data_IF_802393628911
#
_entry.id   IF_802393628911
#
_cell.length_a   1.000
_cell.length_b   1.000
_cell.length_c   1.000
_cell.angle_alpha   90.00
_cell.angle_beta   90.00
_cell.angle_gamma   90.00
#
_symmetry.space_group_name_H-M   'P 1'
#
loop_
_entity.id
_entity.type
_entity.pdbx_description
1 polymer ?
#
# COMPACT_ATOMS: atom_id res chain seq x y z
N UNK A 1 -37.76 -15.69 -21.70
CA UNK A 1 -36.35 -15.74 -21.38
C UNK A 1 -35.66 -14.91 -22.41
N UNK A 2 -35.79 -13.13 -22.10
CA UNK A 2 -35.08 -12.48 -22.80
C UNK A 2 -34.07 -12.10 -22.32
N UNK A 3 -32.88 -12.24 -23.32
CA UNK A 3 -31.56 -12.07 -22.58
C UNK A 3 -31.54 -10.26 -22.92
N UNK A 4 -32.13 -9.59 -21.84
CA UNK A 4 -31.96 -7.98 -22.07
C UNK A 4 -30.55 -7.66 -22.21
N UNK A 5 -30.24 -7.41 -23.09
CA UNK A 5 -28.75 -6.52 -23.92
C UNK A 5 -28.32 -5.39 -23.21
N UNK A 6 -27.20 -6.29 -21.85
CA UNK A 6 -26.50 -5.56 -21.40
C UNK A 6 -25.22 -5.48 -22.27
N UNK A 7 -25.91 -4.02 -23.01
CA UNK A 7 -25.12 -3.89 -24.13
C UNK A 7 -23.75 -3.94 -23.99
N UNK A 8 -23.04 -3.97 -24.91
CA UNK A 8 -22.05 -3.30 -24.96
C UNK A 8 -21.08 -1.21 -25.41
N UNK A 9 -20.93 -1.24 -23.93
CA UNK A 9 -20.98 0.24 -23.86
C UNK A 9 -19.67 1.01 -24.23
N UNK A 10 -18.99 0.04 -25.53
CA UNK A 10 -17.45 0.71 -26.27
C UNK A 10 -16.51 -0.26 -25.59
N UNK A 11 -15.87 0.35 -26.00
CA UNK A 11 -14.35 -0.26 -25.31
C UNK A 11 -13.59 0.93 -24.60
N UNK A 12 -12.87 0.44 -23.69
CA UNK A 12 -11.41 0.99 -23.47
C UNK A 12 -10.35 0.26 -24.38
N UNK A 13 -10.19 2.11 -25.19
CA UNK A 13 -9.17 2.11 -26.66
C UNK A 13 -7.85 3.08 -26.40
N UNK A 14 -6.98 2.85 -26.47
CA UNK A 14 -5.94 4.07 -26.25
C UNK A 14 -4.44 3.36 -26.17
N UNK A 15 -3.18 4.15 -25.88
CA UNK A 15 -2.47 3.36 -25.60
C UNK A 15 -2.30 2.91 -23.63
N UNK A 16 -1.26 1.73 -24.14
CA UNK A 16 -1.01 1.04 -22.74
C UNK A 16 0.23 1.88 -21.82
N UNK A 17 0.66 2.67 -22.49
CA UNK A 17 2.24 3.23 -21.71
C UNK A 17 3.32 1.99 -21.89
N UNK A 18 3.21 1.40 -22.67
CA UNK A 18 4.70 0.14 -22.82
C UNK A 18 4.54 0.14 -24.46
N UNK A 19 3.93 1.20 -25.10
CA UNK A 19 3.99 1.16 -26.41
C UNK A 19 2.89 0.78 -27.41
N UNK A 20 1.95 -0.27 -26.69
CA UNK A 20 1.13 -0.52 -27.12
C UNK A 20 -0.37 -0.16 -27.60
N UNK A 21 -1.10 -0.63 -28.09
CA UNK A 21 -2.72 -0.34 -28.09
C UNK A 21 -3.15 -1.37 -27.92
N UNK A 22 -4.28 -0.74 -26.39
CA UNK A 22 -4.71 -2.03 -25.74
C UNK A 22 -6.24 -1.58 -26.21
N UNK A 23 -7.61 -2.58 -26.11
CA UNK A 23 -8.69 -2.31 -26.30
C UNK A 23 -9.42 -3.38 -26.08
N UNK A 24 -10.06 -2.87 -24.30
CA UNK A 24 -10.54 -3.81 -23.46
C UNK A 24 -12.28 -3.48 -23.44
N UNK A 25 -13.04 -4.54 -23.32
CA UNK A 25 -14.54 -4.16 -23.37
C UNK A 25 -14.89 -3.29 -21.87
N UNK A 26 -15.62 -2.32 -22.59
CA UNK A 26 -16.21 -1.67 -21.35
C UNK A 26 -17.59 -1.84 -20.95
N UNK A 27 -17.81 -3.19 -19.75
CA UNK A 27 -19.24 -3.47 -19.39
C UNK A 27 -20.33 -2.37 -18.69
N UNK A 28 -19.45 -1.00 -17.94
CA UNK A 28 -20.49 -0.62 -17.47
C UNK A 28 -20.55 1.55 -17.79
N UNK A 29 -21.30 1.68 -17.97
CA UNK A 29 -21.00 3.35 -17.71
C UNK A 29 -21.25 3.89 -16.76
N UNK A 30 -20.36 4.14 -15.60
CA UNK A 30 -20.59 4.41 -14.00
C UNK A 30 -22.13 5.40 -14.45
N UNK A 31 -22.65 6.40 -14.85
CA UNK A 31 -23.14 7.37 -14.88
C UNK A 31 -24.32 6.81 -15.32
N UNK A 32 -25.07 5.85 -15.96
CA UNK A 32 -25.91 5.38 -16.65
C UNK A 32 -26.06 4.26 -15.62
N UNK A 33 -25.51 2.99 -15.15
CA UNK A 33 -25.86 2.04 -14.98
C UNK A 33 -24.74 2.44 -12.57
N UNK A 34 -24.58 2.76 -12.57
CA UNK A 34 -24.21 3.35 -10.64
C UNK A 34 -23.35 1.78 -10.87
N UNK A 35 -23.80 1.10 -9.78
CA UNK A 35 -23.28 0.17 -9.07
C UNK A 35 -24.04 -1.16 -9.35
N UNK A 36 -24.86 -1.23 -10.60
CA UNK A 36 -26.04 -2.27 -11.10
C UNK A 36 -24.72 -3.70 -10.77
N UNK A 37 -23.94 -3.65 -11.77
CA UNK A 37 -23.22 -5.16 -11.56
C UNK A 37 -22.50 -5.33 -10.48
N UNK A 38 -22.42 -4.58 -9.63
CA UNK A 38 -22.00 -5.14 -8.05
C UNK A 38 -23.12 -5.25 -7.24
N UNK A 39 -24.53 -5.48 -7.84
CA UNK A 39 -25.70 -6.08 -6.55
C UNK A 39 -25.89 -6.67 -6.06
N UNK A 40 -25.39 -8.14 -6.37
CA UNK A 40 -24.78 -9.15 -5.54
C UNK A 40 -24.36 -8.89 -3.59
N UNK A 41 -23.39 -7.87 -3.67
CA UNK A 41 -22.55 -7.50 -2.83
C UNK A 41 -23.61 -6.83 -1.91
N UNK A 42 -23.15 -7.63 -0.33
CA UNK A 42 -24.31 -7.17 0.57
C UNK A 42 -24.07 -5.27 1.34
N UNK A 43 -25.02 -4.86 1.53
CA UNK A 43 -24.57 -3.65 2.24
C UNK A 43 -23.54 -3.84 3.41
N UNK A 44 -22.55 -3.57 3.70
CA UNK A 44 -21.84 -4.15 5.08
C UNK A 44 -21.52 -2.86 5.84
N UNK A 45 -21.78 -1.81 5.58
CA UNK A 45 -21.55 -0.79 6.00
C UNK A 45 -22.66 0.23 6.58
N UNK A 46 -23.20 0.73 7.64
CA UNK A 46 -24.22 2.15 8.05
C UNK A 46 -23.82 3.46 6.87
N UNK A 47 -24.63 3.96 5.94
CA UNK A 47 -24.03 5.18 5.30
C UNK A 47 -24.98 6.49 5.96
N UNK A 48 -25.92 6.40 7.42
CA UNK A 48 -26.04 7.36 7.66
C UNK A 48 -26.21 8.66 8.48
N UNK A 49 -24.45 8.00 9.04
CA UNK A 49 -23.95 9.05 9.79
C UNK A 49 -23.18 10.05 9.05
N UNK A 50 -23.27 11.28 9.82
CA UNK A 50 -22.41 12.30 9.29
C UNK A 50 -20.96 12.16 9.34
N UNK A 51 -20.14 12.97 8.16
CA UNK A 51 -18.44 12.83 8.09
C UNK A 51 -17.97 13.54 9.18
N UNK A 52 -16.80 12.87 9.23
CA UNK A 52 -16.37 12.97 10.41
C UNK A 52 -16.88 12.74 12.11
N UNK A 53 -17.61 11.71 11.86
CA UNK A 53 -18.67 11.74 13.10
C UNK A 53 -18.10 10.70 13.70
N UNK A 54 -16.91 9.99 13.03
CA UNK A 54 -16.90 8.37 14.07
C UNK A 54 -14.93 8.20 14.44
N UNK A 55 -15.01 8.40 15.48
CA UNK A 55 -13.66 8.35 16.12
C UNK A 55 -12.91 6.80 15.87
N UNK A 56 -11.65 7.19 15.49
CA UNK A 56 -10.71 5.53 15.32
C UNK A 56 -11.18 4.25 15.46
N UNK A 57 -11.04 4.37 17.08
CA UNK A 57 -11.45 3.02 17.49
C UNK A 57 -12.60 2.19 17.30
N UNK A 58 -13.82 3.46 16.86
CA UNK A 58 -15.10 3.06 16.70
C UNK A 58 -14.92 2.66 15.63
N UNK A 59 -14.62 3.19 14.44
CA UNK A 59 -14.47 2.72 13.35
C UNK A 59 -13.49 1.81 12.91
N UNK A 60 -12.47 1.61 13.70
CA UNK A 60 -11.88 0.17 13.33
C UNK A 60 -12.46 -1.45 14.11
N UNK A 61 -13.06 -0.97 15.30
CA UNK A 61 -14.04 -1.93 15.22
C UNK A 61 -15.41 -2.22 14.09
N UNK A 62 -15.99 -0.93 14.14
CA UNK A 62 -16.80 -1.05 12.71
C UNK A 62 -16.47 -2.27 11.50
N UNK A 63 -14.92 -1.67 10.63
CA UNK A 63 -14.19 -2.29 10.07
C UNK A 63 -13.92 -3.88 10.24
N UNK A 64 -13.84 -4.16 11.40
CA UNK A 64 -13.16 -5.80 12.02
C UNK A 64 -14.51 -6.77 12.59
N UNK A 65 -15.87 -5.80 12.46
CA UNK A 65 -16.74 -6.79 12.04
C UNK A 65 -17.35 -7.09 11.46
N UNK A 66 -16.71 -6.65 9.82
CA UNK A 66 -16.86 -7.04 8.67
C UNK A 66 -16.42 -8.22 8.08
N UNK A 67 -15.16 -8.57 8.94
CA UNK A 67 -14.25 -9.26 8.48
C UNK A 67 -14.00 -10.92 9.47
N UNK A 68 -14.38 -12.12 8.36
CA UNK A 68 -14.33 -13.48 8.57
C UNK A 68 -13.63 -13.74 10.01
N UNK A 69 -14.09 -14.19 10.86
CA UNK A 69 -13.47 -14.96 11.84
C UNK A 69 -11.69 -15.45 11.77
N UNK A 70 -12.29 -16.88 10.40
CA UNK A 70 -10.90 -17.17 10.01
C UNK A 70 -9.71 -16.29 9.47
N UNK A 71 -10.09 -15.02 9.06
CA UNK A 71 -9.33 -14.37 8.75
C UNK A 71 -8.54 -13.25 9.96
N UNK A 72 -9.35 -13.30 10.60
CA UNK A 72 -8.70 -12.48 12.57
C UNK A 72 -7.92 -13.12 12.72
N UNK A 73 -8.66 -15.11 12.84
CA UNK A 73 -7.36 -15.76 13.74
C UNK A 73 -6.37 -15.60 12.42
N UNK A 74 -6.24 -15.89 11.39
CA UNK A 74 -4.79 -16.05 10.63
C UNK A 74 -4.24 -14.47 10.66
N UNK A 75 -4.76 -13.60 11.11
CA UNK A 75 -3.99 -12.45 10.57
C UNK A 75 -3.03 -12.12 12.28
N UNK A 76 -3.59 -12.98 13.04
CA UNK A 76 -3.17 -12.92 14.17
C UNK A 76 -2.00 -14.24 14.64
N UNK A 77 -1.73 -15.50 13.81
CA UNK A 77 -1.05 -16.40 13.32
C UNK A 77 0.37 -15.62 12.74
N UNK A 78 -0.04 -14.94 12.11
CA UNK A 78 0.86 -14.56 10.53
C UNK A 78 1.73 -13.71 11.68
N UNK A 79 0.91 -12.88 12.47
CA UNK A 79 1.56 -11.69 13.60
C UNK A 79 2.55 -12.40 14.23
N UNK A 80 2.24 -13.15 14.88
CA UNK A 80 2.82 -14.20 15.74
C UNK A 80 3.87 -14.96 15.12
N UNK A 81 4.06 -15.20 13.89
CA UNK A 81 4.71 -16.14 13.30
C UNK A 81 6.17 -15.43 12.98
N UNK A 82 5.48 -14.07 12.60
CA UNK A 82 6.65 -13.25 12.00
C UNK A 82 7.44 -12.69 13.08
N UNK A 83 6.92 -12.25 14.25
CA UNK A 83 7.89 -11.66 15.08
C UNK A 83 8.19 -13.54 15.69
N UNK A 84 7.99 -14.09 15.77
CA UNK A 84 9.23 -15.43 15.81
C UNK A 84 9.93 -15.87 15.28
N UNK A 85 9.54 -15.86 14.24
CA UNK A 85 11.12 -15.53 12.37
C UNK A 85 11.89 -14.32 12.73
N UNK A 86 10.98 -13.12 12.90
CA UNK A 86 12.21 -11.85 13.30
C UNK A 86 13.16 -12.02 14.57
N UNK A 87 12.56 -12.39 15.41
CA UNK A 87 13.45 -13.50 16.80
C UNK A 87 14.66 -14.21 16.12
N UNK A 88 14.69 -15.09 15.14
CA UNK A 88 15.88 -15.67 14.24
C UNK A 88 16.72 -15.40 13.34
N UNK A 89 16.35 -14.17 12.89
CA UNK A 89 16.96 -13.23 11.69
C UNK A 89 16.08 -13.77 10.73
N UNK A 90 15.32 -14.31 10.56
CA UNK A 90 14.70 -14.74 9.25
C UNK A 90 13.17 -14.06 8.78
N UNK A 91 13.08 -12.75 9.42
CA UNK A 91 12.26 -12.19 8.82
C UNK A 91 12.74 -10.77 9.66
N UNK A 92 11.92 -9.82 8.37
CA UNK A 92 12.12 -8.34 9.08
C UNK A 92 12.04 -7.71 10.19
N UNK A 93 12.58 -6.69 10.98
CA UNK A 93 11.71 -6.40 12.39
C UNK A 93 10.25 -5.94 12.21
N UNK A 94 9.75 -6.34 13.22
CA UNK A 94 7.93 -5.96 13.50
C UNK A 94 8.35 -4.34 14.00
N UNK A 95 6.95 -4.10 13.54
CA UNK A 95 7.15 -2.46 13.88
C UNK A 95 6.92 -2.35 15.66
N UNK A 96 7.08 -1.16 15.85
CA UNK A 96 7.01 -1.14 17.62
C UNK A 96 5.56 -1.10 18.13
N UNK A 97 4.74 -0.48 17.42
CA UNK A 97 3.32 -0.32 17.61
C UNK A 97 2.37 -1.59 16.87
N UNK A 98 2.16 -2.70 17.99
CA UNK A 98 1.57 -3.80 17.82
C UNK A 98 -0.17 -3.13 17.37
N UNK A 99 -0.63 -2.44 17.23
CA UNK A 99 -2.26 -2.37 17.49
C UNK A 99 -2.15 -1.48 16.09
N UNK A 100 -1.02 -0.97 15.46
CA UNK A 100 -0.99 -0.21 14.05
C UNK A 100 -0.46 -1.27 13.40
N UNK A 101 -0.13 -2.08 13.35
CA UNK A 101 0.65 -3.12 12.52
C UNK A 101 -0.47 -4.37 12.31
N UNK A 102 -1.04 -4.34 13.18
CA UNK A 102 -2.67 -5.60 13.35
C UNK A 102 -3.56 -4.69 12.47
N UNK A 103 -3.31 -3.13 12.69
CA UNK A 103 -4.38 -2.66 12.08
C UNK A 103 -4.17 -2.46 10.17
N UNK A 104 -2.88 -2.07 9.81
CA UNK A 104 -2.36 -2.13 8.61
C UNK A 104 -2.56 -3.85 7.84
N UNK A 105 -2.40 -4.86 8.40
CA UNK A 105 -2.98 -5.87 8.24
C UNK A 105 -4.41 -6.52 7.59
N UNK A 106 -5.06 -5.97 8.75
CA UNK A 106 -6.86 -6.20 8.50
C UNK A 106 -6.96 -4.83 7.32
N UNK A 107 -6.73 -3.76 7.28
CA UNK A 107 -7.11 -3.12 6.00
C UNK A 107 -6.13 -3.47 4.89
N UNK A 108 -5.77 -4.22 4.65
CA UNK A 108 -5.14 -5.04 3.51
C UNK A 108 -5.94 -5.93 2.96
N UNK A 109 -6.83 -6.52 3.85
CA UNK A 109 -7.63 -7.69 3.42
C UNK A 109 -9.06 -7.12 2.88
N UNK A 110 -9.22 -5.33 3.92
CA UNK A 110 -10.35 -4.90 3.15
C UNK A 110 -10.25 -4.08 1.84
N UNK A 111 -8.64 -3.76 1.59
CA UNK A 111 -8.63 -3.53 0.28
C UNK A 111 -8.96 -4.10 -0.52
N UNK A 112 -8.11 -5.70 -0.81
CA UNK A 112 -8.52 -6.81 -1.65
C UNK A 112 -9.75 -7.27 -1.81
N UNK A 113 -11.01 -6.84 -0.59
CA UNK A 113 -12.43 -7.07 -0.49
C UNK A 113 -13.10 -5.88 -1.74
N UNK A 114 -12.86 -4.69 -0.99
CA UNK A 114 -13.31 -3.66 -1.68
C UNK A 114 -12.85 -3.61 -3.09
N UNK A 115 -11.86 -3.80 -3.17
CA UNK A 115 -11.12 -3.95 -5.10
C UNK A 115 -11.54 -4.94 -5.61
N UNK A 116 -12.60 -6.18 -5.27
CA UNK A 116 -13.03 -6.86 -5.67
C UNK A 116 -14.43 -6.69 -6.22
N UNK A 117 -15.08 -5.85 -5.00
CA UNK A 117 -16.51 -5.52 -5.23
C UNK A 117 -16.29 -4.04 -6.60
N UNK A 118 -15.40 -3.37 -6.35
CA UNK A 118 -15.07 -1.73 -7.27
C UNK A 118 -15.16 -3.21 -8.98
N UNK A 119 -14.08 -4.04 -9.12
CA UNK A 119 -14.02 -4.84 -10.32
C UNK A 119 -14.71 -5.20 -10.70
N UNK A 120 -16.33 -5.83 -10.29
CA UNK A 120 -17.31 -6.27 -9.84
C UNK A 120 -18.43 -5.52 -10.69
N UNK A 121 -18.27 -4.37 -9.94
CA UNK A 121 -18.88 -3.01 -10.80
C UNK A 121 -18.38 -2.59 -12.19
N UNK A 122 -16.95 -2.97 -12.21
CA UNK A 122 -17.03 -2.32 -13.52
C UNK A 122 -16.86 -3.66 -14.99
N UNK A 123 -17.46 -4.89 -14.02
CA UNK A 123 -17.93 -5.94 -14.82
C UNK A 123 -16.65 -6.61 -15.14
N UNK A 124 -15.83 -6.54 -14.80
CA UNK A 124 -14.27 -7.50 -14.60
C UNK A 124 -14.05 -8.22 -13.71
N UNK A 125 -15.21 -9.19 -13.05
CA UNK A 125 -15.10 -10.02 -11.86
C UNK A 125 -13.46 -10.68 -11.82
N UNK A 126 -12.89 -10.92 -10.80
CA UNK A 126 -11.39 -11.54 -10.56
C UNK A 126 -11.61 -12.42 -9.38
N UNK A 127 -11.31 -13.69 -9.50
CA UNK A 127 -10.90 -14.84 -8.11
C UNK A 127 -9.97 -14.36 -7.77
N UNK A 128 -8.76 -13.73 -8.25
CA UNK A 128 -7.46 -13.24 -7.53
C UNK A 128 -8.03 -11.89 -6.56
N UNK A 129 -9.15 -10.88 -6.98
CA UNK A 129 -8.72 -9.90 -6.42
C UNK A 129 -9.61 -9.48 -5.26
N UNK A 130 -10.19 -10.79 -4.70
CA UNK A 130 -10.20 -10.75 -3.17
C UNK A 130 -9.07 -11.18 -2.23
N UNK A 131 -8.03 -11.47 -3.35
CA UNK A 131 -6.74 -12.06 -2.40
C UNK A 131 -5.59 -11.23 -2.22
N UNK A 132 -6.09 -10.01 -3.27
CA UNK A 132 -5.03 -8.88 -3.70
C UNK A 132 -4.31 -8.26 -2.47
N UNK A 133 -3.16 -8.45 -2.48
CA UNK A 133 -2.24 -8.11 -1.77
C UNK A 133 -1.86 -9.08 -0.42
N UNK A 134 -3.05 -10.15 -0.34
CA UNK A 134 -3.40 -11.41 0.96
C UNK A 134 -2.35 -12.37 0.61
N UNK A 135 -2.88 -12.98 -0.33
CA UNK A 135 -2.49 -14.02 -1.25
C UNK A 135 -1.92 -14.04 -2.80
N UNK A 136 -0.75 -13.53 -2.59
CA UNK A 136 -0.57 -13.30 -4.12
C UNK A 136 0.95 -13.99 -4.00
N UNK A 137 0.53 -15.37 -5.13
CA UNK A 137 1.86 -16.15 -5.14
C UNK A 137 3.20 -15.57 -6.45
N UNK A 138 4.18 -15.12 -6.32
CA UNK A 138 5.20 -15.15 -6.88
C UNK A 138 6.31 -16.89 -7.13
N UNK A 139 6.75 -16.72 -7.99
CA UNK A 139 7.83 -18.46 -8.23
C UNK A 139 9.21 -17.63 -7.46
N UNK A 140 10.02 -18.71 -6.82
CA UNK A 140 11.01 -18.42 -6.50
C UNK A 140 11.98 -18.20 -7.23
N UNK A 141 12.26 -18.24 -8.55
CA UNK A 141 12.94 -17.82 -9.44
C UNK A 141 12.81 -16.36 -9.92
N UNK A 142 11.71 -15.77 -9.79
CA UNK A 142 11.29 -14.13 -10.08
C UNK A 142 12.12 -13.89 -8.92
N UNK A 143 11.85 -13.90 -7.65
CA UNK A 143 12.33 -13.45 -6.38
C UNK A 143 13.85 -12.95 -6.51
N UNK A 144 14.49 -14.46 -6.71
CA UNK A 144 15.90 -13.92 -7.23
C UNK A 144 15.87 -13.33 -8.15
N UNK A 145 15.29 -12.71 -9.33
CA UNK A 145 15.74 -11.75 -10.21
C UNK A 145 15.49 -10.46 -9.77
N UNK A 146 14.88 -10.58 -8.66
CA UNK A 146 14.48 -8.77 -7.72
C UNK A 146 15.81 -8.66 -6.62
N UNK A 147 16.62 -9.19 -6.31
CA UNK A 147 17.60 -9.07 -5.73
C UNK A 147 18.68 -7.50 -5.39
N UNK A 148 18.43 -6.59 -6.21
CA UNK A 148 19.37 -5.92 -6.02
C UNK A 148 19.27 -4.90 -5.11
N UNK A 149 18.90 -4.11 -4.67
CA UNK A 149 18.27 -3.52 -3.26
C UNK A 149 18.45 -4.13 -2.41
N UNK A 150 18.03 -5.82 -2.13
CA UNK A 150 17.47 -6.84 -1.38
C UNK A 150 18.54 -6.84 -0.09
N UNK A 151 18.08 -6.71 1.44
CA UNK A 151 18.60 -6.84 2.65
C UNK A 151 19.37 -7.87 2.71
N UNK A 152 20.36 -8.72 3.66
CA UNK A 152 21.10 -10.01 4.11
C UNK A 152 20.00 -10.76 3.89
N UNK A 153 19.03 -10.42 5.32
CA UNK A 153 18.57 -11.58 5.19
C UNK A 153 17.43 -12.25 4.04
N UNK A 154 16.86 -11.38 3.53
CA UNK A 154 15.56 -11.39 2.72
C UNK A 154 16.58 -11.81 1.64
N UNK A 155 17.70 -11.71 1.11
CA UNK A 155 18.89 -12.51 0.16
C UNK A 155 18.88 -13.62 0.28
N UNK A 156 19.58 -14.22 1.62
CA UNK A 156 19.66 -15.52 2.26
C UNK A 156 18.57 -15.91 2.04
N UNK A 157 17.09 -15.58 2.45
CA UNK A 157 15.64 -16.07 2.54
C UNK A 157 15.71 -16.92 0.91
N UNK A 158 15.50 -15.52 -0.03
CA UNK A 158 15.25 -16.02 -1.13
C UNK A 158 15.80 -16.70 -1.81
N UNK A 159 17.49 -16.77 -1.95
CA UNK A 159 18.30 -17.80 -2.14
C UNK A 159 18.28 -19.08 -2.16
N UNK A 160 17.75 -18.92 -0.76
CA UNK A 160 17.33 -20.59 -0.32
C UNK A 160 16.50 -20.88 -1.27
N UNK A 161 15.38 -20.62 -1.82
CA UNK A 161 14.17 -21.33 -2.24
C UNK A 161 14.16 -21.98 -3.17
N UNK A 162 13.37 -23.25 -3.40
CA UNK A 162 13.33 -23.77 -5.04
C UNK A 162 13.31 -22.75 -6.12
N UNK A 163 13.60 -22.90 -7.15
CA UNK A 163 13.07 -21.90 -8.39
C UNK A 163 11.48 -21.84 -8.56
N UNK A 164 11.10 -23.51 -8.63
CA UNK A 164 9.47 -23.58 -8.55
C UNK A 164 8.79 -23.47 -7.28
N UNK A 165 9.31 -22.79 -6.13
CA UNK A 165 8.62 -22.34 -4.94
C UNK A 165 7.62 -21.22 -5.21
N UNK A 166 6.12 -21.92 -4.93
CA UNK A 166 5.08 -20.68 -4.84
C UNK A 166 5.30 -20.39 -3.47
N UNK A 167 5.69 -18.79 -3.52
CA UNK A 167 5.54 -17.90 -2.37
C UNK A 167 4.67 -16.96 -2.20
N UNK A 168 3.97 -16.57 -1.34
CA UNK A 168 3.16 -16.15 -0.91
C UNK A 168 4.00 -14.38 -0.67
N UNK A 169 3.17 -13.53 -1.31
CA UNK A 169 4.65 -12.30 -1.46
C UNK A 169 3.15 -10.88 -0.78
N UNK A 170 2.03 -11.44 -0.46
CA UNK A 170 1.03 -10.30 0.33
C UNK A 170 1.60 -10.87 1.60
N UNK A 171 0.74 -9.99 2.62
CA UNK A 171 0.67 -9.66 3.78
C UNK A 171 0.28 -10.76 4.93
N UNK A 172 -0.05 -11.85 4.22
CA UNK A 172 -0.25 -13.40 5.25
C UNK A 172 1.03 -14.28 4.99
N UNK A 173 2.19 -13.48 4.71
CA UNK A 173 3.57 -13.92 4.37
C UNK A 173 4.16 -13.92 5.79
N UNK A 174 4.26 -14.30 6.63
CA UNK A 174 5.37 -14.44 7.98
C UNK A 174 6.24 -13.89 7.90
N UNK A 175 7.17 -14.09 6.89
CA UNK A 175 8.60 -13.41 6.10
C UNK A 175 8.45 -11.88 5.77
N UNK A 176 7.10 -11.69 5.40
CA UNK A 176 7.61 -10.82 4.99
C UNK A 176 6.17 -9.42 5.68
N UNK A 177 5.37 -9.63 6.12
CA UNK A 177 4.65 -8.69 6.90
C UNK A 177 4.88 -8.07 7.93
N UNK A 178 6.20 -8.24 8.28
CA UNK A 178 6.95 -6.96 9.05
C UNK A 178 7.28 -5.84 8.05
N UNK A 179 8.11 -6.29 6.80
CA UNK A 179 8.62 -5.51 5.61
C UNK A 179 6.85 -4.92 4.87
N UNK A 180 6.18 -5.36 5.01
CA UNK A 180 4.95 -5.09 4.31
C UNK A 180 3.82 -4.00 5.08
N UNK A 181 4.36 -3.62 6.17
CA UNK A 181 3.86 -2.62 7.36
C UNK A 181 4.61 -1.12 6.76
N UNK A 182 5.74 -1.54 6.49
CA UNK A 182 6.79 -0.43 6.02
C UNK A 182 6.15 0.14 4.76
N UNK A 183 5.52 -0.66 4.26
CA UNK A 183 5.11 0.24 2.62
C UNK A 183 3.58 1.55 3.05
N UNK A 184 4.73 2.43 2.40
CA UNK A 184 4.70 3.78 1.83
C UNK A 184 4.77 4.10 1.02
N UNK A 185 4.79 5.48 0.89
CA UNK A 185 5.31 6.86 -0.27
C UNK A 185 7.05 6.44 -0.61
N UNK A 186 7.20 5.85 0.64
CA UNK A 186 9.39 5.88 0.90
C UNK A 186 9.22 5.19 -0.16
N UNK A 187 9.64 4.97 -2.04
CA UNK A 187 10.53 3.98 -2.53
C UNK A 187 11.47 4.19 -2.50
N UNK A 188 12.66 4.05 -1.31
CA UNK A 188 13.76 4.34 -0.58
C UNK A 188 14.04 3.59 0.48
N UNK A 189 15.02 3.09 1.11
CA UNK A 189 15.40 2.09 1.97
C UNK A 189 14.98 0.26 1.10
N UNK A 190 15.52 -0.03 1.75
CA UNK A 190 15.51 -1.70 1.22
C UNK A 190 13.94 -2.59 1.56
N UNK A 191 13.05 -2.25 0.06
CA UNK A 191 11.48 -2.85 -0.25
C UNK A 191 11.63 -4.27 -0.33
N UNK A 192 12.22 -5.26 0.52
CA UNK A 192 12.10 -6.56 0.27
C UNK A 192 10.70 -7.14 -0.26
N UNK A 193 9.58 -6.50 0.58
CA UNK A 193 8.25 -7.25 0.59
C UNK A 193 7.91 -6.91 -0.95
N UNK A 194 8.11 -4.96 -0.97
CA UNK A 194 7.50 -4.30 -2.28
C UNK A 194 8.24 -4.43 -3.57
N UNK A 195 9.56 -5.04 -3.87
CA UNK A 195 10.00 -5.61 -4.78
C UNK A 195 9.47 -7.06 -5.24
N UNK A 196 9.06 -7.63 -4.11
CA UNK A 196 8.40 -9.04 -4.29
C UNK A 196 7.27 -8.90 -4.74
N UNK A 197 6.10 -7.86 -4.26
CA UNK A 197 4.89 -7.77 -4.63
C UNK A 197 4.86 -7.01 -6.14
N UNK A 198 5.62 -5.46 -6.46
CA UNK A 198 5.74 -5.47 -8.09
C UNK A 198 5.59 -6.85 -9.17
N UNK A 199 6.12 -7.82 -8.67
CA UNK A 199 6.01 -9.12 -9.82
C UNK A 199 3.86 -9.32 -9.27
N UNK A 200 3.40 -8.52 -8.56
CA UNK A 200 1.93 -9.39 -8.76
C UNK A 200 1.76 -8.07 -9.96
N UNK A 201 0.37 -8.80 -10.65
CA UNK A 201 -0.22 -8.58 -12.43
C UNK A 201 -0.74 -7.27 -11.98
N UNK A 202 -1.33 -6.46 -11.21
CA UNK A 202 -1.66 -4.96 -11.02
C UNK A 202 -0.36 -4.45 -10.68
N UNK A 203 0.63 -4.72 -10.97
CA UNK A 203 2.05 -4.02 -10.83
C UNK A 203 2.55 -4.05 -12.01
N UNK A 204 3.78 -4.49 -12.07
CA UNK A 204 4.63 -5.10 -13.30
C UNK A 204 4.11 -6.52 -14.11
N UNK A 205 3.69 -7.55 -13.12
CA UNK A 205 3.72 -8.90 -13.44
C UNK A 205 4.70 -9.55 -13.87
N UNK A 206 4.50 -10.65 -14.17
CA UNK A 206 5.38 -11.56 -14.62
C UNK A 206 5.12 -12.16 -16.30
N UNK A 207 6.68 -12.50 -17.09
CA UNK A 207 5.88 -13.27 -18.49
C UNK A 207 4.71 -14.14 -18.15
N UNK A 208 4.47 -14.57 -16.94
CA UNK A 208 3.43 -16.15 -16.64
C UNK A 208 2.27 -15.58 -16.58
N UNK A 209 2.12 -14.09 -15.69
CA UNK A 209 0.97 -13.36 -14.88
C UNK A 209 1.47 -12.03 -15.62
N UNK A 210 1.23 -11.41 -16.77
CA UNK A 210 1.40 -10.05 -17.39
C UNK A 210 0.61 -9.30 -16.70
N UNK A 211 0.93 -7.43 -17.00
CA UNK A 211 -0.07 -6.66 -16.44
C UNK A 211 -1.01 -6.78 -16.87
N UNK A 212 -2.40 -6.52 -15.64
CA UNK A 212 -3.70 -6.39 -15.59
C UNK A 212 -4.16 -5.17 -15.27
N UNK A 213 -4.80 -4.17 -16.47
CA UNK A 213 -5.14 -3.18 -16.37
C UNK A 213 -6.18 -2.82 -15.78
N UNK A 214 -7.19 -3.35 -15.84
CA UNK A 214 -8.10 -3.29 -15.11
C UNK A 214 -8.10 -3.36 -13.06
N UNK A 215 -7.44 -4.04 -13.06
CA UNK A 215 -6.52 -4.29 -11.16
C UNK A 215 -5.73 -2.87 -11.17
N UNK A 216 -4.83 -2.67 -11.55
CA UNK A 216 -4.14 -1.79 -11.66
C UNK A 216 -4.41 -0.70 -11.74
N UNK A 217 -5.92 -0.35 -12.24
CA UNK A 217 -6.05 0.89 -12.61
C UNK A 217 -7.28 1.13 -11.82
N UNK A 218 -7.97 0.21 -11.13
CA UNK A 218 -8.97 -0.09 -9.89
C UNK A 218 -7.90 0.20 -8.90
N UNK A 219 -6.72 -0.45 -7.69
CA UNK A 219 -6.14 0.04 -7.38
C UNK A 219 -5.17 0.82 -7.23
N UNK A 220 -5.07 1.60 -8.30
CA UNK A 220 -4.65 2.52 -8.35
C UNK A 220 -5.50 3.81 -8.11
N UNK A 221 -7.26 3.57 -7.88
CA UNK A 221 -7.80 4.59 -7.38
C UNK A 221 -7.54 4.44 -5.95
N UNK A 222 -7.91 2.78 -5.29
CA UNK A 222 -8.16 2.97 -4.01
C UNK A 222 -7.14 2.69 -3.52
N UNK A 223 -6.00 3.44 -3.74
CA UNK A 223 -5.15 3.72 -3.39
C UNK A 223 -4.35 5.45 -3.29
N UNK A 224 -4.86 6.30 -4.35
CA UNK A 224 -4.93 7.23 -4.56
C UNK A 224 -5.74 8.42 -4.25
N UNK A 225 -7.15 7.65 -4.26
CA UNK A 225 -8.67 8.45 -4.08
C UNK A 225 -9.59 7.31 -2.88
N UNK A 226 -8.40 7.17 -2.05
CA UNK A 226 -9.39 6.47 -1.00
C UNK A 226 -9.78 7.42 0.06
N UNK A 227 -10.81 7.85 0.52
CA UNK A 227 -10.41 8.65 1.48
C UNK A 227 -9.67 7.93 2.96
N UNK A 228 -9.01 7.31 2.60
CA UNK A 228 -8.17 6.30 3.51
C UNK A 228 -7.54 6.97 4.42
N UNK A 229 -7.54 7.11 6.20
CA UNK A 229 -6.38 7.64 6.51
C UNK A 229 -5.22 6.31 7.23
N UNK A 230 -4.24 6.80 6.92
CA UNK A 230 -3.22 5.69 7.27
C UNK A 230 -3.08 4.38 7.19
N UNK A 231 -3.71 4.31 5.90
CA UNK A 231 -3.36 2.66 5.26
C UNK A 231 -2.90 2.24 5.09
N UNK A 232 -2.90 1.06 3.68
CA UNK A 232 -1.84 -0.04 3.20
C UNK A 232 -0.51 1.61 3.11
N UNK A 233 -0.43 2.23 2.63
CA UNK A 233 0.05 3.60 2.34
C UNK A 233 0.58 4.20 2.94
N UNK A 234 0.31 4.02 4.46
CA UNK A 234 0.21 5.22 5.25
C UNK A 234 0.49 6.69 4.68
N UNK A 235 -1.03 6.73 3.70
CA UNK A 235 -1.27 8.53 3.39
C UNK A 235 -2.19 8.87 4.47
N UNK A 236 -1.83 10.01 4.11
CA UNK A 236 -3.40 11.28 4.74
C UNK A 236 -4.71 10.72 3.76
N UNK A 237 -5.56 11.25 3.84
CA UNK A 237 -6.99 11.06 3.56
C UNK A 237 -7.13 12.13 2.39
N UNK A 238 -6.89 11.62 0.96
CA UNK A 238 -7.28 12.40 -0.34
C UNK A 238 -8.65 12.81 -0.84
N UNK A 239 -8.63 13.75 -1.81
CA UNK A 239 -9.79 14.45 -2.22
C UNK A 239 -9.80 13.35 -3.61
N UNK A 240 -11.76 13.45 -3.68
CA UNK A 240 -11.84 13.09 -5.45
C UNK A 240 -11.21 14.19 -6.38
N UNK A 241 -11.08 15.17 -6.04
CA UNK A 241 -11.00 16.53 -6.65
C UNK A 241 -9.09 16.51 -7.35
N UNK A 242 -8.70 15.66 -6.67
CA UNK A 242 -7.20 15.50 -6.73
C UNK A 242 -6.69 14.66 -7.63
N UNK A 243 -7.66 13.69 -8.15
CA UNK A 243 -7.48 12.48 -8.92
C UNK A 243 -6.94 12.91 -10.32
N UNK A 244 -7.28 13.67 -11.05
CA UNK A 244 -6.97 14.38 -11.88
C UNK A 244 -5.20 14.47 -12.01
N UNK A 245 -4.77 15.66 -11.11
CA UNK A 245 -3.43 15.41 -10.55
C UNK A 245 -2.69 14.34 -10.79
N UNK A 246 -3.26 13.30 -9.81
CA UNK A 246 -2.54 12.04 -9.37
C UNK A 246 -2.46 11.81 -11.13
N UNK A 247 -3.39 11.27 -11.75
CA UNK A 247 -3.52 10.67 -13.22
C UNK A 247 -2.60 11.14 -13.68
N UNK A 248 -1.81 12.38 -13.69
CA UNK A 248 -1.04 13.09 -14.89
C UNK A 248 0.22 12.89 -14.11
N UNK A 249 0.79 12.75 -12.73
CA UNK A 249 2.15 12.57 -12.00
C UNK A 249 2.41 11.58 -11.69
N UNK A 250 1.28 10.35 -11.24
CA UNK A 250 1.98 8.95 -11.14
C UNK A 250 2.40 8.64 -11.95
N UNK A 251 3.67 7.97 -12.43
CA UNK A 251 4.49 7.15 -13.02
C UNK A 251 3.73 5.53 -13.03
N UNK A 252 2.66 4.75 -12.65
CA UNK A 252 2.00 3.60 -12.51
C UNK A 252 0.78 3.94 -13.97
N UNK A 253 0.53 5.13 -14.03
CA UNK A 253 -0.88 5.37 -14.96
C UNK A 253 -0.55 6.17 -15.64
N UNK A 254 0.07 7.41 -15.49
CA UNK A 254 -0.02 8.53 -16.21
C UNK A 254 0.74 8.86 -17.73
N UNK A 255 1.08 7.29 -18.17
CA UNK A 255 1.70 7.07 -19.63
C UNK A 255 0.35 6.14 -20.39
N UNK A 256 -0.48 5.96 -19.78
CA UNK A 256 -1.54 4.60 -20.16
C UNK A 256 -3.04 5.72 -19.99
N UNK A 257 -3.56 5.77 -21.41
CA UNK A 257 -4.87 6.64 -21.98
C UNK A 257 -5.77 5.16 -21.42
N UNK A 258 -5.79 3.66 -21.88
CA UNK A 258 -6.65 2.82 -21.52
C UNK A 258 -6.73 3.19 -19.28
N UNK A 259 -5.46 3.37 -18.93
CA UNK A 259 -5.37 3.11 -17.33
C UNK A 259 -6.53 4.03 -16.85
N UNK A 260 -6.01 5.39 -17.20
CA UNK A 260 -6.85 6.59 -17.08
C UNK A 260 -8.10 6.62 -17.38
N UNK A 261 -8.68 6.19 -18.64
CA UNK A 261 -10.22 6.07 -18.18
C UNK A 261 -10.98 4.84 -17.23
N UNK A 262 -9.72 4.06 -17.54
CA UNK A 262 -10.51 2.94 -16.44
C UNK A 262 -10.42 3.45 -14.80
N UNK A 263 -9.75 3.89 -14.84
CA UNK A 263 -9.18 4.86 -13.14
C UNK A 263 -10.30 5.77 -13.29
N UNK A 264 -10.58 6.51 -13.75
CA UNK A 264 -12.11 7.69 -13.87
C UNK A 264 -13.68 7.04 -13.83
N UNK A 265 -13.22 5.69 -14.47
CA UNK A 265 -14.98 5.28 -14.47
C UNK A 265 -15.08 4.09 -12.90
N UNK A 266 -14.12 3.58 -12.28
CA UNK A 266 -13.57 2.61 -11.04
C UNK A 266 -13.29 4.14 -9.62
N UNK A 267 -13.27 5.18 -9.75
CA UNK A 267 -13.63 6.17 -8.98
C UNK A 267 -15.26 6.63 -9.43
N UNK A 268 -15.43 6.93 -9.59
CA UNK A 268 -16.98 7.24 -10.20
C UNK A 268 -17.81 6.15 -9.02
N UNK A 269 -17.65 4.35 -9.49
CA UNK A 269 -18.22 3.27 -9.22
C UNK A 269 -17.74 3.29 -7.46
N UNK A 270 -16.61 3.70 -7.18
CA UNK A 270 -16.17 3.81 -5.87
C UNK A 270 -16.83 4.71 -4.79
N UNK A 271 -16.71 5.67 -5.06
CA UNK A 271 -17.76 6.74 -4.94
C UNK A 271 -19.29 6.36 -4.30
N UNK A 272 -20.29 5.61 -5.52
CA UNK A 272 -21.61 5.34 -5.31
C UNK A 272 -21.48 3.81 -4.60
N UNK A 273 -20.67 2.88 -4.30
CA UNK A 273 -20.22 1.49 -3.59
C UNK A 273 -20.04 2.12 -2.09
N UNK A 274 -19.73 3.31 -1.71
CA UNK A 274 -19.54 3.83 -0.79
C UNK A 274 -20.40 4.68 0.11
N UNK A 275 -21.66 4.60 -0.97
CA UNK A 275 -22.53 5.56 -0.47
C UNK A 275 -23.08 4.55 -0.03
N UNK A 276 -23.73 3.40 -1.08
CA UNK A 276 -24.44 2.27 -0.82
C UNK A 276 -23.67 1.30 0.36
N UNK A 277 -22.86 1.63 0.55
CA UNK A 277 -21.92 0.96 2.20
C UNK A 277 -21.66 -0.62 1.87
N UNK A 278 -21.37 -0.76 0.18
CA UNK A 278 -20.71 -2.27 -0.10
C UNK A 278 -19.38 -1.86 0.26
N UNK A 279 -18.48 -0.85 0.16
CA UNK A 279 -16.80 -0.88 0.54
C UNK A 279 -16.64 0.06 1.84
N UNK A 280 -15.95 0.61 2.09
CA UNK A 280 -15.51 0.96 3.24
C UNK A 280 -15.64 2.24 3.15
N UNK A 281 -16.87 2.96 4.15
CA UNK A 281 -16.82 4.11 4.40
C UNK A 281 -16.04 5.30 4.85
N UNK A 282 -15.22 5.29 4.83
CA UNK A 282 -13.96 6.14 4.50
C UNK A 282 -14.30 7.38 5.33
N UNK A 283 -15.30 8.37 4.81
CA UNK A 283 -15.65 9.49 4.85
C UNK A 283 -16.42 9.61 6.61
N UNK A 284 -16.67 8.85 7.00
CA UNK A 284 -16.92 8.64 8.48
C UNK A 284 -16.26 9.09 9.29
N UNK A 285 -14.53 8.18 9.10
CA UNK A 285 -13.76 8.03 10.19
C UNK A 285 -13.33 9.71 10.01
N UNK A 286 -13.43 10.18 11.20
CA UNK A 286 -12.66 11.32 11.88
C UNK A 286 -11.46 11.11 12.23
N UNK A 287 -10.54 11.70 11.28
CA UNK A 287 -9.28 11.72 11.02
C UNK A 287 -8.31 12.55 12.17
N UNK A 288 -7.20 11.83 13.05
CA UNK A 288 -6.43 12.68 14.60
C UNK A 288 -5.84 13.99 13.52
N UNK A 289 -5.82 15.12 14.66
CA UNK A 289 -5.01 15.93 13.70
C UNK A 289 -3.62 16.33 14.64
N UNK A 290 -3.10 14.92 15.47
CA UNK A 290 -1.80 14.98 15.93
C UNK A 290 -0.97 14.00 14.84
N UNK A 291 0.22 13.96 15.16
CA UNK A 291 1.00 12.75 14.74
C UNK A 291 0.71 11.11 15.36
N UNK A 292 0.70 10.39 14.44
CA UNK A 292 0.37 9.59 14.84
C UNK A 292 1.73 8.44 14.97
N UNK A 293 1.78 7.32 15.71
CA UNK A 293 2.89 6.30 16.06
C UNK A 293 3.70 6.09 14.66
N UNK A 294 3.01 4.95 13.96
CA UNK A 294 2.71 4.77 12.94
C UNK A 294 3.68 5.66 11.64
N UNK A 295 2.91 6.75 11.69
CA UNK A 295 3.99 8.25 11.09
C UNK A 295 5.30 8.71 11.89
N UNK A 296 5.55 8.65 13.05
CA UNK A 296 6.68 8.76 13.73
C UNK A 296 7.88 7.48 13.35
N UNK A 297 7.32 6.29 13.29
CA UNK A 297 7.73 5.27 12.74
C UNK A 297 8.73 5.01 11.47
N UNK A 298 7.65 5.21 10.63
CA UNK A 298 7.84 5.72 8.88
C UNK A 298 9.25 6.58 9.05
N UNK A 299 8.86 7.41 9.83
CA UNK A 299 9.77 8.65 9.33
C UNK A 299 11.00 8.83 9.79
N UNK A 300 11.19 7.98 10.97
CA UNK A 300 12.66 7.22 11.30
C UNK A 300 13.20 6.34 10.24
N UNK A 301 12.52 5.17 9.66
CA UNK A 301 13.03 4.66 8.63
C UNK A 301 13.40 5.32 7.72
N UNK A 302 13.14 6.69 6.81
CA UNK A 302 13.21 7.32 5.60
C UNK A 302 14.64 7.84 6.59
N UNK A 303 14.90 8.37 7.40
CA UNK A 303 16.00 9.18 7.72
C UNK A 303 17.37 8.04 7.74
N UNK A 304 16.55 6.91 8.91
CA UNK A 304 18.01 6.20 8.80
C UNK A 304 18.56 5.40 6.93
N UNK A 305 17.46 5.33 6.43
CA UNK A 305 18.02 4.65 5.06
C UNK A 305 18.45 6.03 4.06
N UNK A 306 18.38 7.25 4.50
CA UNK A 306 19.00 8.35 3.75
C UNK A 306 20.66 8.48 4.65
N UNK A 307 20.31 8.49 5.71
CA UNK A 307 22.21 7.69 6.96
C UNK A 307 22.54 6.61 5.96
N UNK A 308 22.11 5.51 5.96
CA UNK A 308 22.81 4.25 5.09
C UNK A 308 23.11 4.47 3.67
N UNK A 309 22.48 4.93 2.72
CA UNK A 309 22.91 5.70 1.44
C UNK A 309 24.21 6.81 1.84
N UNK A 310 24.43 7.55 2.57
CA UNK A 310 25.40 8.24 2.63
C UNK A 310 26.71 7.86 3.41
N UNK A 311 26.49 6.76 3.76
CA UNK A 311 27.45 6.06 4.59
C UNK A 311 27.90 5.34 3.24
N UNK A 312 27.41 4.73 2.44
CA UNK A 312 27.76 3.86 1.36
C UNK A 312 27.94 4.77 0.37
N UNK A 313 27.66 5.78 0.07
CA UNK A 313 28.72 6.56 -0.76
C UNK A 313 29.90 7.31 -0.42
N UNK A 314 29.58 7.57 0.41
CA UNK A 314 31.06 7.81 1.47
C UNK A 314 32.07 6.88 1.69
N UNK A 315 32.02 5.29 1.50
CA UNK A 315 32.48 4.35 1.39
C UNK A 315 33.18 4.01 0.03
N UNK A 316 31.75 4.22 -0.71
CA UNK A 316 32.41 4.37 -2.71
C UNK A 316 33.05 5.32 -2.83
N UNK A 317 32.96 6.48 -2.48
CA UNK A 317 33.80 7.43 -3.35
C UNK A 317 35.33 7.53 -2.20
N UNK A 318 34.72 7.15 -1.05
CA UNK A 318 36.57 6.10 -1.07
C UNK A 318 37.05 5.07 -1.43
N UNK A 319 36.23 4.36 -2.17
CA UNK A 319 37.03 3.32 -3.45
C UNK A 319 36.84 3.64 -4.71
N UNK A 320 36.43 4.58 -5.14
CA UNK A 320 35.92 4.57 -6.66
C UNK A 320 36.74 5.85 -6.91
N UNK A 321 38.00 5.94 -6.58
CA UNK A 321 39.40 6.60 -7.27
C UNK A 321 40.19 5.51 -8.41
N UNK A 322 38.90 4.41 -8.76
CA UNK A 322 39.03 3.27 -9.93
C UNK A 322 37.36 3.54 -10.28
N UNK A 323 36.72 3.66 -11.45
CA UNK A 323 36.20 3.57 -12.78
C UNK A 323 34.34 3.91 -12.27
N UNK A 324 33.93 4.87 -12.96
CA UNK A 324 32.72 5.06 -13.68
C UNK A 324 31.39 5.00 -13.00
N UNK A 325 30.65 6.40 -13.35
CA UNK A 325 29.32 6.44 -13.42
C UNK A 325 28.69 5.45 -13.69
N UNK A 326 27.01 5.80 -12.31
CA UNK A 326 25.84 5.12 -12.53
C UNK A 326 25.50 5.47 -11.10
N UNK A 327 25.05 6.96 -10.52
CA UNK A 327 24.25 7.37 -9.71
C UNK A 327 23.21 7.42 -10.09
N UNK A 328 22.31 6.80 -9.55
CA UNK A 328 20.95 6.48 -9.89
C UNK A 328 20.60 7.52 -9.05
N UNK A 329 19.64 9.05 -9.14
CA UNK A 329 19.16 10.12 -9.29
C UNK A 329 17.72 9.44 -8.88
N UNK A 330 17.51 9.29 -7.50
CA UNK A 330 16.55 8.81 -6.98
C UNK A 330 15.59 10.50 -6.79
N UNK A 331 15.07 11.06 -8.02
CA UNK A 331 13.71 11.96 -8.47
C UNK A 331 13.03 11.92 -7.07
N UNK A 332 12.30 12.59 -6.16
CA UNK A 332 11.77 12.65 -4.83
C UNK A 332 12.32 11.73 -3.88
N UNK A 333 13.59 11.62 -3.44
CA UNK A 333 13.75 10.84 -2.62
C UNK A 333 13.98 12.40 -0.91
N UNK A 334 14.63 13.63 -1.61
CA UNK A 334 14.81 14.89 -0.61
C UNK A 334 13.17 14.98 -0.81
N UNK A 335 12.42 15.00 -1.25
CA UNK A 335 11.02 15.24 -0.76
C UNK A 335 10.25 14.44 0.65
N UNK A 336 11.07 13.05 0.33
CA UNK A 336 10.57 12.38 1.06
C UNK A 336 11.15 12.78 2.61
N UNK A 337 12.38 12.98 2.69
CA UNK A 337 13.39 13.20 3.70
C UNK A 337 12.62 14.44 4.15
N UNK A 338 12.89 15.80 3.59
CA UNK A 338 11.64 16.50 4.11
C UNK A 338 10.65 16.74 4.50
N UNK A 339 9.80 15.53 4.07
CA UNK A 339 8.50 14.86 4.63
C UNK A 339 8.11 14.35 6.17
N UNK A 340 9.21 13.23 6.32
CA UNK A 340 9.98 12.85 7.12
C UNK A 340 10.60 14.02 8.55
N UNK A 341 11.26 14.81 8.14
CA UNK A 341 11.91 15.97 9.41
C UNK A 341 10.79 16.70 9.64
N UNK A 342 9.53 17.18 8.85
CA UNK A 342 8.44 17.79 9.24
C UNK A 342 7.34 16.68 10.30
N UNK A 343 7.53 15.38 9.97
CA UNK A 343 6.48 14.60 11.13
C UNK A 343 7.30 14.65 12.53
N UNK A 344 8.60 14.94 12.48
CA UNK A 344 9.89 14.94 13.47
C UNK A 344 9.22 16.21 14.51
N UNK A 345 9.42 17.05 13.75
CA UNK A 345 9.06 18.82 14.20
C UNK A 345 8.21 18.52 15.37
N UNK A 346 6.92 17.93 14.42
CA UNK A 346 5.71 17.75 15.38
C UNK A 346 5.64 16.35 16.57
N UNK A 347 6.70 15.67 16.60
CA UNK A 347 6.68 14.39 17.53
C UNK A 347 6.76 14.67 18.56
N UNK A 348 7.00 16.27 19.47
CA UNK A 348 6.96 16.56 20.55
C UNK A 348 5.41 16.46 21.48
N UNK A 349 4.44 17.20 20.30
CA UNK A 349 2.86 17.03 20.48
C UNK A 349 2.82 15.39 20.61
N UNK A 350 2.89 14.57 19.92
CA UNK A 350 2.74 12.84 19.76
C UNK A 350 3.03 12.58 21.42
N UNK A 351 4.38 13.33 21.83
CA UNK A 351 4.97 12.56 22.72
C UNK A 351 4.41 13.04 24.25
N UNK A 352 3.63 14.24 24.17
CA UNK A 352 2.74 14.39 24.92
C UNK A 352 1.79 13.97 25.49
N UNK A 353 0.91 13.35 24.37
CA UNK A 353 -0.19 12.58 24.24
C UNK A 353 -0.17 11.18 24.88
N UNK A 354 1.27 10.69 24.30
CA UNK A 354 1.46 9.38 24.10
C UNK A 354 2.31 8.69 25.57
N UNK A 355 3.11 10.02 26.73
CA UNK A 355 3.21 10.12 27.50
C UNK A 355 2.32 9.59 28.82
N UNK A 356 1.00 10.13 28.37
CA UNK A 356 -0.05 9.72 28.98
C UNK A 356 -0.54 8.10 29.27
N UNK A 357 -0.83 7.73 27.46
CA UNK A 357 -1.36 6.26 27.28
C UNK A 357 -0.62 5.21 27.28
N UNK A 358 0.92 5.25 26.20
CA UNK A 358 1.70 4.69 26.36
C UNK A 358 3.39 5.07 26.82
N UNK A 359 3.86 5.27 27.97
CA UNK A 359 4.76 5.57 28.10
C UNK A 359 5.85 5.42 27.32
N UNK A 360 5.97 3.81 27.36
CA UNK A 360 7.56 2.73 26.49
C UNK A 360 7.45 3.81 25.13
N UNK A 361 6.65 4.45 24.60
CA UNK A 361 6.69 4.78 22.55
C UNK A 361 7.00 6.15 23.49
N UNK A 362 6.37 7.08 24.16
CA UNK A 362 7.02 8.47 24.40
C UNK A 362 8.54 8.00 25.32
N UNK A 363 9.79 7.41 25.49
CA UNK A 363 10.44 7.43 25.67
C UNK A 363 11.31 6.74 24.51
N UNK A 364 10.81 6.21 23.80
CA UNK A 364 11.66 5.78 22.26
C UNK A 364 11.61 6.73 21.71
N UNK A 365 10.33 8.03 21.12
CA UNK A 365 10.23 9.06 20.29
C UNK A 365 10.94 9.88 20.90
N UNK A 366 11.71 9.98 22.43
CA UNK A 366 12.28 11.01 22.96
C UNK A 366 13.85 10.46 22.24
N UNK A 367 14.25 9.18 22.60
CA UNK A 367 15.54 8.60 22.23
C UNK A 367 15.98 9.12 20.69
N UNK A 368 14.96 8.93 19.59
CA UNK A 368 14.90 9.40 18.60
C UNK A 368 15.00 10.56 18.21
N UNK A 369 14.80 11.45 18.85
CA UNK A 369 14.40 12.98 19.05
C UNK A 369 16.12 13.33 19.31
N UNK A 370 16.66 12.69 20.56
CA UNK A 370 18.23 12.62 20.81
C UNK A 370 18.98 12.02 19.31
N UNK A 371 18.79 11.31 19.07
CA UNK A 371 19.87 10.42 17.75
C UNK A 371 19.85 11.29 16.63
N UNK A 372 18.69 12.42 16.63
CA UNK A 372 18.38 13.31 15.14
C UNK A 372 19.55 14.46 15.75
N UNK A 373 19.17 15.01 17.33
CA UNK A 373 20.03 16.31 17.78
C UNK A 373 21.35 16.21 17.35
N UNK A 374 21.83 14.80 17.98
CA UNK A 374 23.30 14.25 17.94
C UNK A 374 24.05 13.72 17.15
N UNK A 375 23.34 13.16 15.80
CA UNK A 375 23.82 13.02 14.75
C UNK A 375 23.90 13.52 13.77
N UNK A 376 24.75 15.32 13.95
CA UNK A 376 25.15 16.00 13.05
C UNK A 376 24.58 16.00 11.78
N UNK A 377 23.31 15.89 11.36
CA UNK A 377 22.60 16.47 10.23
C UNK A 377 22.91 17.79 10.33
N UNK A 378 23.84 18.46 9.21
CA UNK A 378 24.16 19.08 8.98
C UNK A 378 23.05 19.63 7.44
N UNK A 379 21.78 19.95 8.00
CA UNK A 379 21.07 20.20 7.42
C UNK A 379 21.63 21.98 6.71
N UNK A 380 21.59 21.53 5.53
CA UNK A 380 21.95 22.57 4.54
C UNK A 380 20.95 22.99 3.67
#
# INVERSE_FOLDING_TARGET
MSEDVVGRRGVYEGADGHGGVLRLPRHVDPQLDGTRLASHHPQRYRVDLPADSVEQADFDALLEATIPREVLARTEQVLQEARRLAGQGLADTPPIDAASWRRGILLSWLHARDLAVILDALGHPRDVANVHDVEEFALGKRLKERLGSADPWYRDWVLSLPDEARINVGFFNPHLAASMFKWGDAKSGVQNAMDAHRLAAHHVGTPEAPLEWMERAANFVVHHIPREHLGIRHEPRGAWSDLEQRLKEDSAINRSEVGQQIARDAAHLAALLEREGKIIPWQLLRVPTGVQPQQVEHAMLVLRARRHEAAAALQADASAASEAEGGVQLDGFDALVEKALRVFERVPEAIAVESSSRPHLATLYKGWLEELASGGARIV
#
